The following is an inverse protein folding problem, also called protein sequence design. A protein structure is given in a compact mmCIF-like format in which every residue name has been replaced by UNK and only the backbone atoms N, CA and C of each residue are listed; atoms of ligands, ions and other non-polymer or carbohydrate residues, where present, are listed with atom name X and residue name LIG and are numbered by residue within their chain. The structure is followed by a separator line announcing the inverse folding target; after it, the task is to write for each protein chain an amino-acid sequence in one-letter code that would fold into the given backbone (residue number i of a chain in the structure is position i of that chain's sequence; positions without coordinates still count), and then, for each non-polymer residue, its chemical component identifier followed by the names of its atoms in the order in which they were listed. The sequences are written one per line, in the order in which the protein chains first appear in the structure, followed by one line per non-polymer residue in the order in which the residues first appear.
data_IF_966272639851
#
_entry.id   IF_966272639851
#
_cell.length_a   1.000
_cell.length_b   1.000
_cell.length_c   1.000
_cell.angle_alpha   90.00
_cell.angle_beta   90.00
_cell.angle_gamma   90.00
#
_symmetry.space_group_name_H-M   'P 1'
#
loop_
_entity.id
_entity.type
_entity.pdbx_description
1 polymer ?
#
# COMPACT_ATOMS: atom_id res chain seq x y z
N UNK A 1 26.29 -24.67 15.08
CA UNK A 1 26.28 -24.30 14.06
C UNK A 1 24.58 -23.73 13.81
N UNK A 2 24.26 -22.37 13.83
CA UNK A 2 23.20 -22.20 13.54
C UNK A 2 23.12 -20.50 14.00
N UNK A 3 23.86 -19.80 14.30
CA UNK A 3 23.17 -17.98 14.96
C UNK A 3 23.94 -17.42 13.80
N UNK A 4 23.92 -17.66 12.28
CA UNK A 4 24.14 -16.68 11.59
C UNK A 4 22.54 -15.79 11.41
N UNK A 5 22.62 -14.42 11.49
CA UNK A 5 21.51 -13.26 10.89
C UNK A 5 21.46 -13.20 9.47
N UNK A 6 20.55 -13.81 8.83
CA UNK A 6 19.98 -13.81 7.91
C UNK A 6 18.96 -12.61 7.32
N UNK A 7 19.53 -11.50 6.50
CA UNK A 7 18.65 -10.58 6.05
C UNK A 7 18.29 -10.89 4.85
N UNK A 8 17.31 -10.74 4.95
CA UNK A 8 16.32 -11.00 3.32
C UNK A 8 15.99 -9.46 2.41
N UNK A 9 16.38 -9.43 1.34
CA UNK A 9 15.87 -8.39 0.54
C UNK A 9 15.01 -8.72 -0.71
N UNK A 10 14.97 -7.56 -1.59
CA UNK A 10 13.76 -7.40 -2.42
C UNK A 10 12.68 -8.25 -2.29
N UNK A 11 12.35 -9.09 -3.46
CA UNK A 11 11.28 -9.91 -3.43
C UNK A 11 11.59 -11.07 -2.47
N UNK A 12 12.52 -11.49 -2.28
CA UNK A 12 12.42 -12.59 -0.95
C UNK A 12 11.65 -12.31 0.19
N UNK A 13 12.33 -10.65 0.25
CA UNK A 13 11.21 -9.92 1.53
C UNK A 13 9.79 -9.23 1.51
N UNK A 14 9.52 -9.84 0.16
CA UNK A 14 7.94 -8.91 0.08
C UNK A 14 8.19 -7.45 -0.44
N UNK A 15 8.87 -7.16 -0.58
CA UNK A 15 8.85 -5.73 -0.95
C UNK A 15 8.59 -5.50 -2.16
N UNK A 16 7.81 -5.46 -2.30
CA UNK A 16 6.72 -5.28 -3.80
C UNK A 16 5.85 -4.58 -3.64
N UNK A 17 5.31 -3.48 -3.66
CA UNK A 17 4.08 -2.61 -3.99
C UNK A 17 3.01 -3.33 -4.43
N UNK A 18 2.74 -3.73 -3.89
CA UNK A 18 1.06 -4.91 -4.66
C UNK A 18 0.01 -3.92 -5.49
N UNK A 19 0.36 -2.44 -5.26
CA UNK A 19 -0.80 -1.56 -6.07
C UNK A 19 -0.28 -1.31 -7.19
N UNK A 20 1.02 -1.36 -7.71
CA UNK A 20 1.79 -1.04 -8.77
C UNK A 20 2.89 -1.86 -9.56
N UNK A 21 3.02 -3.11 -8.73
CA UNK A 21 3.41 -4.41 -8.86
C UNK A 21 5.08 -4.07 -9.29
N UNK A 22 5.70 -2.76 -8.00
CA UNK A 22 6.91 -2.25 -8.30
C UNK A 22 7.39 -2.81 -6.99
N UNK A 23 8.50 -3.63 -7.57
CA UNK A 23 9.57 -4.66 -6.79
C UNK A 23 10.56 -3.79 -6.69
N UNK A 24 11.44 -2.97 -7.64
CA UNK A 24 12.97 -2.89 -7.88
C UNK A 24 13.08 -1.92 -7.08
N UNK A 25 12.75 -0.47 -7.09
CA UNK A 25 13.48 0.42 -5.93
C UNK A 25 13.09 -0.05 -4.72
N UNK A 26 11.65 -0.62 -3.69
CA UNK A 26 11.59 -0.86 -2.61
C UNK A 26 12.75 -2.12 -2.52
N UNK A 27 12.68 -3.21 -3.04
CA UNK A 27 13.95 -3.76 -2.86
C UNK A 27 15.42 -3.21 -2.79
N UNK A 28 15.59 -1.91 -3.75
CA UNK A 28 16.99 -1.22 -3.22
C UNK A 28 17.15 -0.51 -1.91
N UNK A 29 15.80 -0.18 -1.32
CA UNK A 29 15.56 0.53 -0.33
C UNK A 29 15.75 -0.33 1.38
N UNK A 30 15.15 -2.04 0.71
CA UNK A 30 15.40 -2.88 1.59
C UNK A 30 16.94 -3.36 1.89
N UNK A 31 17.92 -3.34 0.93
CA UNK A 31 19.01 -3.47 0.69
C UNK A 31 19.88 -2.51 1.17
N UNK A 32 19.17 -1.27 1.47
CA UNK A 32 20.23 -0.05 1.84
C UNK A 32 19.81 -0.04 3.36
N UNK A 33 18.71 -0.62 3.81
CA UNK A 33 18.21 -0.88 5.30
C UNK A 33 18.84 -1.74 5.94
N UNK A 34 19.19 -3.23 5.18
CA UNK A 34 20.33 -4.13 5.50
C UNK A 34 22.02 -3.62 5.84
N UNK A 35 21.91 -2.90 4.73
CA UNK A 35 23.41 -2.31 4.86
C UNK A 35 23.98 -1.57 6.18
N UNK A 36 22.85 -0.50 6.35
CA UNK A 36 22.99 0.49 7.53
C UNK A 36 23.12 -0.55 8.65
N UNK A 37 21.90 -1.40 8.84
CA UNK A 37 21.73 -2.47 10.21
C UNK A 37 23.40 -3.27 10.34
N UNK A 38 23.84 -3.69 9.29
CA UNK A 38 25.24 -4.00 9.24
C UNK A 38 26.34 -3.37 9.44
N UNK A 39 26.84 -1.78 8.75
CA UNK A 39 27.30 -1.36 9.12
C UNK A 39 27.46 -0.66 10.63
N UNK A 40 26.51 -0.21 10.90
CA UNK A 40 25.60 0.84 12.02
C UNK A 40 25.81 0.19 13.45
N UNK A 41 25.71 -1.79 13.16
CA UNK A 41 25.32 -2.07 13.96
C UNK A 41 24.00 -2.07 14.81
N UNK A 42 22.88 -1.72 14.09
CA UNK A 42 21.57 -1.06 14.26
C UNK A 42 20.63 -2.12 14.26
N UNK A 43 19.42 -2.15 14.21
CA UNK A 43 18.24 -3.38 13.97
C UNK A 43 17.84 -3.05 12.80
N UNK A 44 17.90 -4.81 11.63
CA UNK A 44 17.51 -4.32 10.62
C UNK A 44 16.05 -4.12 10.84
N UNK A 45 14.87 -4.43 10.87
CA UNK A 45 13.30 -4.23 11.58
C UNK A 45 13.44 -2.51 11.48
N UNK A 46 14.51 -2.00 12.49
CA UNK A 46 14.41 -0.53 12.55
C UNK A 46 14.52 0.05 11.44
N UNK A 47 15.73 0.19 10.62
CA UNK A 47 15.89 0.39 9.60
C UNK A 47 14.91 0.23 8.22
N UNK A 48 13.97 -0.24 8.77
CA UNK A 48 13.11 -1.47 7.79
C UNK A 48 11.55 -0.75 7.98
N UNK A 49 11.29 0.04 9.14
CA UNK A 49 10.10 0.62 9.49
C UNK A 49 9.38 1.61 8.73
N UNK A 50 10.11 2.55 7.81
CA UNK A 50 9.45 3.12 6.65
C UNK A 50 9.15 2.68 5.62
N UNK A 51 9.97 1.81 5.32
CA UNK A 51 9.89 0.94 3.66
C UNK A 51 8.30 -0.08 3.89
N UNK A 52 8.70 -1.01 5.41
CA UNK A 52 7.35 -1.63 5.68
C UNK A 52 6.47 -0.76 5.82
N UNK A 53 5.84 0.52 6.62
CA UNK A 53 4.91 1.10 6.68
C UNK A 53 4.38 1.67 5.58
N UNK A 54 5.30 1.56 4.42
CA UNK A 54 5.03 2.29 3.18
C UNK A 54 4.05 1.36 1.91
N UNK A 55 4.59 0.00 2.63
CA UNK A 55 4.21 -1.65 1.61
C UNK A 55 2.86 -2.29 2.78
N UNK A 56 3.01 -1.70 3.43
CA UNK A 56 1.75 -2.28 4.32
C UNK A 56 0.51 -1.17 3.95
N UNK A 57 0.89 -0.14 3.66
CA UNK A 57 -0.25 1.37 3.57
C UNK A 57 -0.64 0.57 2.01
N UNK A 58 0.28 -0.08 0.97
CA UNK A 58 -0.16 -0.01 -0.77
C UNK A 58 -1.00 -1.66 -0.30
N UNK A 59 -0.16 -2.47 0.53
CA UNK A 59 -1.21 -3.52 1.09
C UNK A 59 -2.41 -3.84 1.12
N UNK A 60 -2.98 -2.58 2.00
CA UNK A 60 -4.20 -2.32 2.61
C UNK A 60 -4.90 -1.70 1.78
N UNK A 61 -4.66 -0.78 1.21
CA UNK A 61 -4.92 -0.29 -0.31
C UNK A 61 -5.86 -1.17 -1.24
N UNK A 62 -4.67 -2.54 -1.56
CA UNK A 62 -5.00 -3.44 -2.28
C UNK A 62 -6.28 -4.34 -1.83
N UNK A 63 -6.16 -4.55 -0.98
CA UNK A 63 -7.18 -5.43 -0.19
C UNK A 63 -8.30 -4.86 0.08
N UNK A 64 -8.36 -3.54 0.21
CA UNK A 64 -9.52 -2.04 0.50
C UNK A 64 -10.00 -2.77 -1.19
N UNK A 65 -9.70 -2.40 -2.30
CA UNK A 65 -10.22 -1.81 -3.30
C UNK A 65 -10.53 -3.56 -4.01
N UNK A 66 -9.88 -4.67 -3.94
CA UNK A 66 -10.71 -6.28 -3.96
C UNK A 66 -12.04 -6.37 -3.43
N UNK A 67 -12.17 -6.07 -2.41
CA UNK A 67 -13.54 -5.88 -1.79
C UNK A 67 -14.35 -5.43 -2.37
N UNK A 68 -14.23 -4.75 -3.43
CA UNK A 68 -15.51 -3.35 -4.17
C UNK A 68 -15.65 -4.71 -5.39
N UNK A 69 -16.79 -4.35 -5.45
CA UNK A 69 -17.81 -4.86 -6.81
C UNK A 69 -18.13 -3.61 -7.38
N UNK A 70 -19.17 -3.81 -8.38
CA UNK A 70 -18.97 -2.89 -9.72
C UNK A 70 -19.73 -1.84 -8.73
N UNK A 71 -21.25 -1.49 -7.38
CA UNK A 71 -21.53 -0.53 -7.62
C UNK A 71 -20.55 -0.06 -6.11
N UNK A 72 -19.56 -0.75 -5.53
CA UNK A 72 -18.40 -0.43 -4.83
C UNK A 72 -17.81 1.04 -6.09
N UNK A 73 -16.91 0.56 -6.93
CA UNK A 73 -16.44 1.20 -7.16
C UNK A 73 -16.95 2.31 -8.03
N UNK A 74 -18.17 1.80 -8.35
CA UNK A 74 -19.29 3.52 -8.78
C UNK A 74 -19.08 4.36 -8.28
N UNK A 75 -19.43 4.46 -6.78
CA UNK A 75 -19.10 4.99 -5.48
C UNK A 75 -18.03 5.57 -5.02
N UNK A 76 -16.93 5.09 -5.37
CA UNK A 76 -15.69 5.18 -5.18
C UNK A 76 -15.38 6.63 -5.84
N UNK A 77 -15.56 6.13 -7.69
CA UNK A 77 -15.21 6.93 -8.72
C UNK A 77 -16.23 8.77 -8.32
N UNK A 78 -18.04 7.85 -8.26
CA UNK A 78 -18.50 9.68 -7.45
C UNK A 78 -17.61 10.14 -6.30
N UNK A 79 -16.66 9.68 -5.78
CA UNK A 79 -16.56 10.95 -4.56
C UNK A 79 -14.79 11.31 -5.53
N UNK A 80 -14.69 11.29 -6.01
CA UNK A 80 -13.13 11.76 -6.92
C UNK A 80 -14.40 12.58 -7.50
N UNK A 81 -14.14 14.13 -6.40
CA UNK A 81 -14.42 15.78 -7.17
C UNK A 81 -13.38 16.12 -7.71
N UNK A 82 -13.80 17.88 -8.47
CA UNK A 82 -12.66 18.46 -9.05
C UNK A 82 -11.72 18.82 -7.94
N UNK A 83 -11.95 18.96 -6.81
CA UNK A 83 -11.33 19.65 -5.55
C UNK A 83 -10.09 18.25 -5.26
N UNK A 84 -10.62 16.98 -5.30
CA UNK A 84 -10.24 15.77 -5.10
C UNK A 84 -8.76 15.29 -6.53
N UNK A 85 -9.34 15.35 -7.46
CA UNK A 85 -8.61 15.53 -9.06
C UNK A 85 -7.07 16.48 -8.69
N UNK A 86 -7.72 17.94 -8.69
CA UNK A 86 -6.27 18.61 -7.94
C UNK A 86 -5.43 18.45 -7.07
N UNK A 87 -6.35 17.94 -6.00
CA UNK A 87 -5.43 17.34 -4.91
C UNK A 87 -4.42 16.41 -5.95
N UNK A 88 -5.02 15.06 -5.85
CA UNK A 88 -3.96 13.79 -6.62
C UNK A 88 -3.27 14.68 -7.57
N UNK A 89 -3.76 15.81 -8.49
CA UNK A 89 -3.02 15.94 -9.49
C UNK A 89 -1.51 17.25 -8.77
N UNK A 90 -1.70 17.25 -7.85
CA UNK A 90 -0.41 18.02 -6.66
C UNK A 90 0.40 17.06 -6.34
N UNK A 91 0.25 15.97 -6.17
CA UNK A 91 1.34 15.24 -5.42
C UNK A 91 1.75 14.00 -6.16
N UNK A 92 2.40 14.00 -6.61
CA UNK A 92 3.56 12.74 -7.14
C UNK A 92 2.71 11.47 -6.57
N UNK A 93 2.96 10.41 -7.40
CA UNK A 93 2.94 8.94 -6.46
C UNK A 93 3.77 8.95 -5.20
N UNK A 94 5.13 9.40 -4.55
CA UNK A 94 5.78 9.18 -4.09
C UNK A 94 5.51 10.06 -3.29
N UNK A 95 4.81 11.01 -3.48
CA UNK A 95 4.47 12.12 -2.52
C UNK A 95 3.23 11.97 -1.59
N UNK A 96 2.62 11.28 -2.42
CA UNK A 96 1.25 11.11 -2.42
C UNK A 96 1.04 10.03 -1.30
N UNK A 97 1.68 9.27 -1.46
CA UNK A 97 2.20 8.34 0.03
C UNK A 97 1.93 8.89 1.44
N UNK A 98 2.91 10.01 1.19
CA UNK A 98 2.95 10.53 2.63
C UNK A 98 1.68 11.73 2.65
N UNK A 99 0.97 11.78 2.21
CA UNK A 99 -0.31 12.67 2.37
C UNK A 99 -1.41 12.48 1.57
N UNK A 100 -1.57 10.98 1.69
CA UNK A 100 -2.87 10.02 1.87
C UNK A 100 -4.06 10.45 2.62
N UNK A 101 -3.64 10.65 4.25
CA UNK A 101 -4.42 10.79 4.98
C UNK A 101 -4.83 12.35 4.91
N UNK A 102 -4.14 13.39 4.26
CA UNK A 102 -5.04 14.07 3.67
C UNK A 102 -6.17 14.45 2.54
N UNK A 103 -6.35 13.59 2.20
CA UNK A 103 -7.28 12.87 1.39
C UNK A 103 -8.97 12.76 2.18
N UNK A 104 -8.82 12.85 3.25
CA UNK A 104 -9.61 12.13 4.16
C UNK A 104 -10.47 13.97 4.29
N UNK A 105 -9.40 14.83 5.22
CA UNK A 105 -10.03 16.39 4.97
C UNK A 105 -10.25 16.80 3.41
N UNK A 106 -10.07 16.43 2.22
CA UNK A 106 -10.45 16.85 0.98
C UNK A 106 -11.68 15.95 0.67
N UNK A 107 -12.20 15.49 1.32
CA UNK A 107 -13.14 14.54 0.88
C UNK A 107 -13.41 14.09 2.00
N UNK A 108 -14.70 13.91 2.83
CA UNK A 108 -14.60 13.66 3.97
C UNK A 108 -15.32 12.39 3.70
N UNK A 109 -16.16 12.06 2.55
CA UNK A 109 -16.93 11.10 1.92
C UNK A 109 -16.10 9.26 1.81
N UNK A 110 -14.66 9.52 1.87
CA UNK A 110 -13.84 8.43 1.80
C UNK A 110 -14.27 7.93 3.76
N UNK A 111 -13.99 8.33 4.24
CA UNK A 111 -14.15 7.82 5.90
C UNK A 111 -15.65 6.49 5.73
N UNK A 112 -16.53 6.78 5.43
CA UNK A 112 -17.81 6.41 5.73
C UNK A 112 -17.94 5.38 4.41
N UNK A 113 -17.39 5.33 3.43
CA UNK A 113 -17.14 4.60 2.30
C UNK A 113 -16.17 3.31 2.59
N UNK A 114 -14.75 3.97 3.33
CA UNK A 114 -13.75 3.33 3.80
C UNK A 114 -14.16 2.25 5.08
N UNK A 115 -15.17 2.70 6.01
CA UNK A 115 -15.42 1.49 7.34
C UNK A 115 -16.20 0.94 6.57
N UNK A 116 -16.91 1.13 5.52
CA UNK A 116 -18.27 0.11 5.35
C UNK A 116 -17.64 -0.86 4.04
N UNK A 117 -15.89 -0.75 3.45
CA UNK A 117 -15.01 -1.72 2.96
C UNK A 117 -14.54 -2.52 3.77
N UNK A 118 -13.86 -1.99 5.15
CA UNK A 118 -13.84 -2.66 6.68
C UNK A 118 -14.56 -3.45 7.08
N UNK A 119 -15.58 -3.45 7.15
CA UNK A 119 -16.82 -3.83 7.41
C UNK A 119 -17.69 -4.92 6.66
N UNK A 120 -17.62 -4.94 5.12
CA UNK A 120 -18.45 -5.18 4.52
C UNK A 120 -17.43 -7.08 3.79
N UNK A 121 -17.68 -8.15 4.37
CA UNK A 121 -17.34 -9.46 4.01
C UNK A 121 -17.61 -9.46 2.33
N UNK A 122 -16.57 -9.93 2.12
CA UNK A 122 -15.75 -10.02 0.44
C UNK A 122 -17.16 -11.26 -0.20
N UNK A 123 -18.05 -10.41 -1.17
CA UNK A 123 -19.00 -11.28 -1.67
C UNK A 123 -18.06 -11.90 -2.80
N UNK A 124 -17.01 -11.94 -3.13
CA UNK A 124 -16.55 -12.35 -4.62
C UNK A 124 -17.30 -13.85 -4.42
N UNK A 125 -18.30 -14.08 -5.29
CA UNK A 125 -18.58 -15.48 -6.03
C UNK A 125 -17.51 -15.43 -7.24
N UNK A 126 -17.06 -16.50 -7.69
CA UNK A 126 -16.54 -17.02 -8.32
C UNK A 126 -17.37 -16.80 -9.91
N UNK A 127 -16.46 -15.91 -10.89
CA UNK A 127 -16.88 -15.54 -12.25
C UNK A 127 -17.42 -16.96 -12.91
N UNK A 128 -18.36 -17.08 -13.23
CA UNK A 128 -18.51 -18.47 -13.61
C UNK A 128 -17.79 -19.04 -15.10
N UNK A 129 -16.90 -19.80 -15.26
CA UNK A 129 -15.80 -20.21 -16.43
C UNK A 129 -17.02 -20.23 -17.49
N UNK A 130 -17.03 -19.65 -18.32
CA UNK A 130 -17.73 -19.38 -19.72
C UNK A 130 -17.04 -20.60 -20.73
N UNK A 131 -17.61 -21.59 -21.00
CA UNK A 131 -17.36 -22.43 -22.02
C UNK A 131 -16.85 -21.93 -23.27
#
# INVERSE_FOLDING_TARGET
MGDVDVLLVGDAAGQVKVTTVGGTVTGFWGAKAAVRSLLGGTSYPNELLLLKRELDTHWYIRALLERLDNPGYDRLVSCITPAVQRFLARYDRDEMAKNFWKLIFVQPRFIPLGLRLIFTSSKHAPLPLSE
#
